data_IF_601864866002
#
_entry.id   IF_601864866002
#
_cell.length_a   1.000
_cell.length_b   1.000
_cell.length_c   1.000
_cell.angle_alpha   90.00
_cell.angle_beta   90.00
_cell.angle_gamma   90.00
#
_symmetry.space_group_name_H-M   'P 1'
#
loop_
_entity.id
_entity.type
_entity.pdbx_description
1 polymer ?
#
# COMPACT_ATOMS: atom_id res chain seq x y z
N UNK A 1 9.00 35.19 1.77
CA UNK A 1 8.67 33.78 2.53
C UNK A 1 7.86 33.15 2.91
N UNK A 2 6.99 32.52 2.40
CA UNK A 2 5.79 31.70 2.55
C UNK A 2 6.37 30.73 3.74
N UNK A 3 6.11 30.98 4.90
CA UNK A 3 5.90 29.87 5.61
C UNK A 3 5.32 28.70 5.31
N UNK A 4 5.23 27.56 4.78
CA UNK A 4 4.53 26.45 4.76
C UNK A 4 4.45 25.91 6.48
N UNK A 5 3.17 26.19 6.82
CA UNK A 5 2.62 25.70 7.77
C UNK A 5 2.53 23.84 7.66
N UNK A 6 3.07 23.17 7.81
CA UNK A 6 3.61 21.76 8.49
C UNK A 6 2.01 21.19 9.11
N UNK A 7 0.64 21.48 7.66
CA UNK A 7 -0.57 20.77 8.45
C UNK A 7 -0.15 19.86 9.69
N UNK A 8 -0.16 19.45 10.52
CA UNK A 8 -0.23 18.12 11.18
C UNK A 8 -1.91 17.55 11.14
N UNK A 9 -1.34 16.56 10.41
CA UNK A 9 -2.71 15.57 9.75
C UNK A 9 -3.18 15.11 11.31
N UNK A 10 -4.39 15.19 11.28
CA UNK A 10 -5.01 14.45 12.42
C UNK A 10 -4.49 12.88 12.48
N UNK A 11 -4.67 12.64 13.81
CA UNK A 11 -3.69 11.24 14.52
C UNK A 11 -3.95 9.99 13.77
N UNK A 12 -6.12 10.24 13.59
CA UNK A 12 -6.12 8.76 12.80
C UNK A 12 -5.63 8.86 11.79
N UNK A 13 -5.83 9.80 10.56
CA UNK A 13 -5.14 9.84 9.34
C UNK A 13 -4.03 9.24 9.16
N UNK A 14 -2.95 9.71 10.15
CA UNK A 14 -1.74 9.08 10.65
C UNK A 14 -1.44 8.05 11.01
N UNK A 15 -2.39 7.63 11.61
CA UNK A 15 -1.70 5.80 12.13
C UNK A 15 -2.75 5.08 10.72
N UNK A 16 -3.78 5.43 10.05
CA UNK A 16 -4.33 4.31 9.22
C UNK A 16 -3.04 4.93 7.79
N UNK A 17 -2.48 5.81 7.52
CA UNK A 17 -1.60 5.81 6.83
C UNK A 17 0.11 4.73 6.86
N UNK A 18 0.26 5.03 8.54
CA UNK A 18 1.21 4.26 8.99
C UNK A 18 0.83 2.72 9.03
N UNK A 19 -0.37 2.58 9.15
CA UNK A 19 -0.49 1.07 8.91
C UNK A 19 -0.47 0.54 7.74
N UNK A 20 -1.27 1.41 6.30
CA UNK A 20 -1.34 0.85 5.18
C UNK A 20 0.36 1.20 4.51
N UNK A 21 1.55 1.94 5.21
CA UNK A 21 2.41 1.58 4.73
C UNK A 21 3.03 0.25 5.71
N UNK A 22 2.64 -0.33 6.73
CA UNK A 22 3.59 -1.65 7.29
C UNK A 22 2.71 -2.80 6.50
N UNK A 23 1.47 -2.62 6.02
CA UNK A 23 1.01 -3.54 5.25
C UNK A 23 1.44 -3.08 3.71
N UNK A 24 1.87 -2.54 3.45
CA UNK A 24 2.38 -2.54 1.83
C UNK A 24 2.83 -3.73 0.90
N UNK A 25 3.51 -4.94 1.87
CA UNK A 25 4.44 -5.66 1.19
C UNK A 25 3.12 -6.83 1.11
N UNK A 26 2.01 -6.93 2.17
CA UNK A 26 0.97 -7.57 1.62
C UNK A 26 0.06 -6.95 0.74
N UNK A 27 -0.35 -5.70 0.80
CA UNK A 27 -0.95 -4.88 -0.24
C UNK A 27 -0.43 -5.11 -1.90
N UNK A 28 0.78 -5.07 -2.20
CA UNK A 28 1.66 -5.29 -3.38
C UNK A 28 1.04 -6.93 -3.68
N UNK A 29 1.47 -8.34 -2.64
CA UNK A 29 0.96 -9.93 -2.66
C UNK A 29 -0.74 -9.52 -3.03
N UNK A 30 -1.49 -8.59 -2.33
CA UNK A 30 -2.84 -9.23 -2.44
C UNK A 30 -2.92 -8.53 -3.90
N UNK A 31 -2.64 -7.31 -4.45
CA UNK A 31 -2.30 -6.72 -5.93
C UNK A 31 -2.24 -8.05 -6.81
N UNK A 32 -0.78 -8.76 -6.97
CA UNK A 32 -0.26 -9.95 -7.48
C UNK A 32 -1.32 -10.65 -7.52
N UNK A 33 -1.78 -11.28 -6.25
CA UNK A 33 -3.10 -12.48 -6.28
C UNK A 33 -3.80 -12.43 -6.60
N UNK A 34 -4.25 -10.59 -6.86
CA UNK A 34 -5.76 -10.37 -7.69
C UNK A 34 -5.71 -10.24 -9.06
N UNK A 35 -4.58 -10.01 -9.64
CA UNK A 35 -3.75 -9.46 -11.12
C UNK A 35 -4.17 -11.31 -11.57
N UNK A 36 -3.74 -12.07 -10.91
CA UNK A 36 -3.31 -13.58 -10.82
C UNK A 36 -4.87 -13.89 -11.19
N UNK A 37 -5.70 -13.84 -10.13
CA UNK A 37 -6.79 -14.77 -10.46
C UNK A 37 -7.85 -13.75 -11.11
N UNK A 38 -7.90 -12.29 -11.90
CA UNK A 38 -8.09 -12.28 -12.65
C UNK A 38 -7.43 -12.55 -14.45
N UNK A 39 -6.08 -13.06 -14.11
CA UNK A 39 -5.33 -13.78 -15.17
C UNK A 39 -6.58 -15.33 -15.50
N UNK A 40 -6.53 -16.02 -14.71
CA UNK A 40 -6.83 -17.44 -14.12
C UNK A 40 -8.17 -17.64 -13.98
N UNK A 41 -9.11 -16.44 -14.36
CA UNK A 41 -10.97 -16.58 -14.47
C UNK A 41 -11.18 -17.50 -16.06
N UNK A 42 -11.21 -18.97 -15.43
CA UNK A 42 -11.40 -19.49 -16.32
C UNK A 42 -10.70 -20.19 -17.21
N UNK A 43 -9.72 -20.60 -17.27
CA UNK A 43 -9.32 -21.80 -18.34
C UNK A 43 -11.19 -23.08 -18.44
N UNK A 44 -11.57 -23.52 -19.71
CA UNK A 44 -12.19 -24.29 -19.17
C UNK A 44 -11.81 -25.31 -19.82
N UNK A 45 -11.84 -25.98 -18.28
CA UNK A 45 -11.56 -27.49 -18.83
C UNK A 45 -12.82 -28.35 -19.39
N UNK A 46 -13.01 -28.70 -20.52
CA UNK A 46 -13.73 -29.10 -21.35
C UNK A 46 -14.28 -30.31 -21.37
N UNK A 47 -15.13 -30.23 -19.72
CA UNK A 47 -15.96 -31.06 -19.68
C UNK A 47 -17.36 -31.35 -20.04
N UNK A 48 -18.05 -29.86 -19.62
CA UNK A 48 -19.54 -30.11 -18.70
C UNK A 48 -20.30 -29.61 -19.65
N UNK A 49 -21.26 -29.52 -20.60
CA UNK A 49 -22.55 -28.66 -21.23
C UNK A 49 -23.73 -28.52 -20.43
N UNK A 50 -23.47 -29.52 -19.52
CA UNK A 50 -24.85 -29.12 -18.16
C UNK A 50 -24.75 -27.77 -17.18
N UNK A 51 -23.53 -27.46 -17.05
CA UNK A 51 -23.17 -26.45 -16.16
C UNK A 51 -23.68 -24.71 -16.80
N UNK A 52 -23.83 -24.30 -18.11
CA UNK A 52 -23.97 -23.62 -18.84
C UNK A 52 -25.46 -23.13 -18.11
N UNK A 53 -26.95 -23.81 -18.14
CA UNK A 53 -28.15 -23.54 -17.95
C UNK A 53 -27.47 -22.80 -15.87
N UNK A 54 -26.88 -22.97 -15.39
CA UNK A 54 -26.60 -22.61 -14.01
C UNK A 54 -25.90 -21.23 -14.38
N UNK A 55 -25.03 -21.08 -14.22
CA UNK A 55 -24.02 -19.84 -15.07
C UNK A 55 -24.71 -18.90 -15.70
N UNK A 56 -25.99 -19.09 -16.41
CA UNK A 56 -26.92 -17.70 -16.96
C UNK A 56 -27.68 -17.14 -15.62
N UNK A 57 -27.76 -17.62 -14.82
CA UNK A 57 -29.04 -17.27 -13.44
C UNK A 57 -27.81 -16.62 -12.76
N UNK A 58 -26.50 -16.93 -12.55
CA UNK A 58 -25.58 -16.32 -11.29
C UNK A 58 -24.74 -15.04 -12.07
N UNK A 59 -25.22 -14.76 -13.59
CA UNK A 59 -24.28 -13.69 -14.38
C UNK A 59 -24.30 -12.45 -13.66
N UNK A 60 -25.74 -11.49 -12.84
CA UNK A 60 -25.65 -10.98 -12.28
C UNK A 60 -25.26 -10.72 -11.04
N UNK A 61 -24.89 -11.27 -10.02
CA UNK A 61 -24.58 -11.40 -8.84
C UNK A 61 -23.13 -11.27 -9.01
N UNK A 62 -22.38 -12.11 -9.62
CA UNK A 62 -20.85 -12.38 -10.28
C UNK A 62 -20.58 -10.77 -10.91
N UNK A 63 -21.30 -10.03 -11.57
CA UNK A 63 -21.15 -8.55 -12.21
C UNK A 63 -20.40 -8.10 -11.10
N UNK A 64 -21.33 -8.00 -9.95
CA UNK A 64 -21.31 -7.03 -8.79
C UNK A 64 -20.18 -7.52 -8.39
N UNK A 65 -19.62 -8.23 -8.43
CA UNK A 65 -18.56 -8.73 -7.25
C UNK A 65 -17.04 -8.43 -7.60
N UNK A 66 -17.28 -8.80 -9.14
CA UNK A 66 -16.01 -8.29 -9.70
C UNK A 66 -15.91 -7.08 -9.99
N UNK A 67 -17.59 -6.39 -10.02
CA UNK A 67 -16.62 -4.22 -10.39
C UNK A 67 -16.57 -3.94 -9.01
N UNK A 68 -17.02 -4.57 -7.99
CA UNK A 68 -16.25 -4.35 -6.07
C UNK A 68 -14.71 -4.75 -6.52
N UNK A 69 -14.40 -5.75 -6.64
CA UNK A 69 -13.15 -6.89 -7.07
C UNK A 69 -12.28 -5.37 -7.54
N UNK A 70 -12.86 -4.96 -8.93
CA UNK A 70 -12.03 -4.14 -9.99
C UNK A 70 -11.66 -2.61 -9.09
N UNK A 71 -12.72 -1.90 -8.43
CA UNK A 71 -12.61 -0.76 -7.52
C UNK A 71 -11.64 -1.04 -6.33
N UNK A 72 -11.63 -1.95 -5.69
CA UNK A 72 -10.86 -2.58 -4.38
C UNK A 72 -8.99 -2.24 -5.31
N UNK A 73 -9.21 -2.96 -6.26
CA UNK A 73 -7.63 -3.16 -6.58
C UNK A 73 -7.45 -1.97 -7.20
N UNK A 74 -8.01 -1.27 -7.94
CA UNK A 74 -7.67 0.19 -8.79
C UNK A 74 -7.02 0.95 -6.83
N UNK A 75 -8.01 1.19 -6.07
CA UNK A 75 -7.24 1.85 -4.92
C UNK A 75 -6.63 1.19 -4.54
N UNK A 76 -5.98 0.13 -4.45
CA UNK A 76 -4.81 -0.47 -3.48
C UNK A 76 -3.55 0.08 -4.54
N UNK A 77 -3.70 -0.41 -6.21
CA UNK A 77 -2.64 0.27 -7.01
C UNK A 77 -2.34 1.53 -6.34
N UNK A 78 -3.22 2.74 -6.55
CA UNK A 78 -3.04 4.16 -6.41
C UNK A 78 -2.55 4.47 -5.46
N UNK A 79 -2.62 3.53 -4.00
CA UNK A 79 -2.21 3.80 -2.78
C UNK A 79 -0.45 3.39 -3.25
N UNK A 80 -0.76 2.51 -3.80
CA UNK A 80 0.72 1.36 -4.09
C UNK A 80 1.37 2.72 -4.79
N UNK A 81 1.74 3.18 -5.72
CA UNK A 81 2.10 4.09 -6.53
C UNK A 81 2.49 5.28 -5.89
N UNK A 82 0.78 5.65 -4.85
CA UNK A 82 1.53 6.95 -4.22
C UNK A 82 2.57 7.01 -3.43
N UNK A 83 3.00 5.44 -3.00
CA UNK A 83 3.85 5.01 -1.58
C UNK A 83 5.15 5.24 -2.55
N UNK A 84 5.39 4.29 -3.52
CA UNK A 84 6.54 4.51 -4.20
C UNK A 84 6.53 5.93 -5.19
N UNK A 85 6.01 6.67 -5.47
CA UNK A 85 6.56 8.11 -5.77
C UNK A 85 7.10 8.94 -4.56
N UNK A 86 6.33 9.01 -3.67
CA UNK A 86 7.21 9.19 -2.35
C UNK A 86 8.38 9.05 -2.10
N UNK A 87 8.86 7.26 -2.01
CA UNK A 87 10.13 6.51 -2.09
C UNK A 87 10.77 7.10 -3.03
N UNK A 88 10.31 7.29 -4.23
CA UNK A 88 11.59 7.47 -5.39
C UNK A 88 11.63 9.31 -5.40
N UNK A 89 10.89 10.00 -4.53
CA UNK A 89 11.03 11.23 -4.19
C UNK A 89 12.14 11.75 -2.53
N UNK A 90 12.34 10.35 -2.23
CA UNK A 90 12.50 10.92 -0.94
C UNK A 90 14.52 10.71 -1.04
N UNK A 91 15.15 11.25 -0.68
CA UNK A 91 16.59 11.28 -0.14
C UNK A 91 16.70 9.36 -0.20
N UNK A 92 18.03 9.17 -0.09
CA UNK A 92 18.95 7.70 -0.39
C UNK A 92 18.79 7.28 1.31
N UNK A 93 19.14 8.15 2.47
CA UNK A 93 18.88 7.72 3.50
C UNK A 93 17.34 7.43 4.21
N UNK A 94 16.50 8.16 3.89
CA UNK A 94 15.18 8.20 4.44
C UNK A 94 14.61 7.04 3.31
N UNK A 95 15.24 6.34 2.04
CA UNK A 95 14.82 5.38 1.54
C UNK A 95 15.18 3.86 2.21
N UNK A 96 16.62 4.25 2.75
CA UNK A 96 16.85 3.09 3.37
C UNK A 96 16.11 3.34 4.99
N UNK A 97 16.10 4.40 5.72
CA UNK A 97 14.65 3.91 6.70
C UNK A 97 13.43 3.25 6.62
N UNK A 98 12.92 3.71 5.28
CA UNK A 98 11.32 2.59 4.85
C UNK A 98 11.98 1.29 4.40
N UNK A 99 12.70 0.96 3.70
CA UNK A 99 13.43 -0.47 3.63
C UNK A 99 14.04 -0.98 5.31
N UNK A 100 14.57 -0.62 5.92
CA UNK A 100 14.99 -0.99 7.36
C UNK A 100 13.79 -1.34 8.19
N UNK A 101 12.52 -0.69 7.78
CA UNK A 101 11.60 -0.10 9.21
C UNK A 101 10.40 -0.71 9.03
N UNK A 102 10.14 -0.92 6.98
CA UNK A 102 8.72 -1.89 6.74
C UNK A 102 9.05 -2.55 5.68
N UNK A 103 10.01 -2.60 5.11
CA UNK A 103 9.84 -3.54 4.10
C UNK A 103 10.79 -5.13 4.75
N UNK A 104 11.51 -4.32 5.99
CA UNK A 104 12.17 -5.59 6.35
C UNK A 104 11.52 -6.66 7.66
N UNK A 105 11.22 -7.99 6.74
CA UNK A 105 10.65 -8.62 7.82
C UNK A 105 10.84 -10.20 8.05
N UNK A 106 11.42 -10.51 8.70
CA UNK A 106 11.14 -10.25 10.60
C UNK A 106 12.02 -8.48 11.11
N UNK A 107 11.23 -7.94 11.58
CA UNK A 107 11.78 -6.58 11.94
C UNK A 107 12.28 -6.89 13.40
N UNK A 108 13.36 -6.92 13.82
CA UNK A 108 13.85 -7.19 14.84
C UNK A 108 14.93 -6.01 15.43
N UNK A 109 15.02 -5.00 14.88
CA UNK A 109 15.28 -3.54 14.73
C UNK A 109 14.58 -2.58 15.66
N UNK A 110 15.12 -2.28 16.54
CA UNK A 110 13.85 -0.99 17.39
C UNK A 110 14.83 -0.05 16.52
N UNK A 111 13.65 1.14 16.84
CA UNK A 111 14.35 2.75 16.32
C UNK A 111 15.72 2.98 16.47
N UNK A 112 16.30 2.55 17.72
CA UNK A 112 17.91 2.82 17.80
C UNK A 112 18.55 2.35 16.95
N UNK A 113 18.11 1.18 16.87
CA UNK A 113 18.94 -0.02 16.27
C UNK A 113 19.27 0.80 14.28
N UNK A 114 18.22 1.00 14.08
CA UNK A 114 18.15 1.50 12.82
C UNK A 114 18.80 2.70 12.52
N UNK A 115 18.39 4.05 13.59
CA UNK A 115 19.39 4.79 13.73
C UNK A 115 20.85 4.78 13.81
N UNK A 116 21.29 3.83 14.28
CA UNK A 116 22.12 3.78 14.61
C UNK A 116 22.73 2.86 13.10
N UNK A 117 22.19 2.47 12.00
CA UNK A 117 22.55 2.17 10.80
C UNK A 117 22.32 3.18 9.61
N UNK A 118 21.67 4.03 10.26
CA UNK A 118 21.32 5.15 9.34
C UNK A 118 22.87 6.04 9.79
N UNK A 119 23.39 5.99 11.01
CA UNK A 119 24.04 7.24 11.09
C UNK A 119 23.56 7.92 12.07
N UNK A 120 22.18 8.28 12.51
CA UNK A 120 21.83 9.26 12.90
C UNK A 120 20.70 9.28 14.09
N UNK A 121 20.42 10.47 14.39
CA UNK A 121 19.94 10.54 15.76
C UNK A 121 18.45 9.58 15.94
N UNK A 122 17.67 9.18 16.74
CA UNK A 122 16.30 8.28 17.06
C UNK A 122 15.17 9.77 16.97
N UNK A 123 15.78 10.94 17.25
CA UNK A 123 14.87 12.18 17.15
C UNK A 123 14.71 12.47 15.39
N UNK A 124 15.72 12.43 14.71
CA UNK A 124 15.98 12.58 13.80
C UNK A 124 15.25 11.74 12.46
N UNK A 125 15.15 9.91 12.96
CA UNK A 125 14.50 8.94 12.37
C UNK A 125 12.84 9.75 12.55
N UNK A 126 12.54 9.80 13.63
CA UNK A 126 11.16 9.89 13.96
C UNK A 126 10.47 10.89 13.38
N UNK A 127 11.49 12.04 12.79
CA UNK A 127 11.13 13.35 12.25
C UNK A 127 11.04 12.64 10.77
N UNK A 128 11.99 12.07 10.18
CA UNK A 128 11.72 11.39 9.13
C UNK A 128 10.54 10.77 9.13
N UNK A 129 10.28 9.41 9.30
CA UNK A 129 8.98 9.17 9.41
C UNK A 129 7.56 10.23 9.30
N UNK A 130 7.69 11.00 9.92
CA UNK A 130 6.80 12.06 10.36
C UNK A 130 6.59 12.74 8.63
N UNK A 131 7.63 13.18 8.23
CA UNK A 131 8.09 14.04 7.01
C UNK A 131 7.24 12.85 5.56
N UNK A 132 7.64 11.67 5.49
CA UNK A 132 6.93 10.38 4.97
C UNK A 132 5.76 9.96 4.73
N UNK A 133 5.23 10.18 5.86
CA UNK A 133 4.02 10.10 6.38
C UNK A 133 3.17 10.90 6.05
N UNK A 134 3.84 12.48 6.08
CA UNK A 134 2.68 13.46 5.91
C UNK A 134 3.02 13.89 3.94
N UNK A 135 4.07 13.75 3.80
CA UNK A 135 4.33 13.33 1.59
C UNK A 135 3.17 12.57 1.54
N UNK A 136 2.88 11.22 1.68
CA UNK A 136 2.00 10.37 1.47
C UNK A 136 0.26 10.80 1.48
N UNK A 137 0.16 11.11 2.75
CA UNK A 137 -0.99 12.23 2.92
C UNK A 137 -1.41 13.24 1.58
N UNK A 138 -0.47 14.45 1.91
CA UNK A 138 -0.62 15.01 0.60
C UNK A 138 -0.98 14.30 -0.79
N UNK A 139 -0.18 13.03 -1.14
CA UNK A 139 0.07 12.47 -2.56
C UNK A 139 -1.69 11.98 -2.38
N UNK A 140 -2.20 11.34 -1.49
CA UNK A 140 -3.21 10.74 -1.27
C UNK A 140 -4.63 11.68 -1.15
N UNK A 141 -4.23 12.89 -1.01
CA UNK A 141 -5.26 14.12 -0.79
C UNK A 141 -6.16 14.25 0.57
N UNK A 142 -5.65 13.47 1.18
CA UNK A 142 -6.04 13.56 2.61
C UNK A 142 -5.37 14.76 4.06
N UNK A 143 -5.93 15.61 3.44
CA UNK A 143 -5.69 16.87 4.37
C UNK A 143 -6.43 17.12 5.37
#
# INVERSE_FOLDING_TARGET
>A
MIGTTKVELKGATFKYIESELFDYLDTLREIALLREDKVFGFTNNEGTKEIRKYISAKSRECIGTKLVAYKKLKRLEELADAIEQVYMSLDSEKQKLMKLKYWTKPQLKTWEGIAAELNVTKRTALRWRNTIVNEIAEKLGER
#
